data_IF_103034208572
#
_entry.id   IF_103034208572
#
_cell.length_a   1.000
_cell.length_b   1.000
_cell.length_c   1.000
_cell.angle_alpha   90.00
_cell.angle_beta   90.00
_cell.angle_gamma   90.00
#
_symmetry.space_group_name_H-M   'P 1'
#
loop_
_entity.id
_entity.type
_entity.pdbx_description
1 polymer ?
#
# COMPACT_ATOMS: atom_id res chain seq x y z
N UNK A 1 -4.87 5.91 15.87
CA UNK A 1 -4.50 6.76 14.44
C UNK A 1 -5.09 6.49 13.53
N UNK A 2 -4.80 7.22 12.14
CA UNK A 2 -5.67 6.80 11.16
C UNK A 2 -4.72 6.58 9.64
N UNK A 3 -5.01 5.71 9.13
CA UNK A 3 -3.37 5.46 7.97
C UNK A 3 -4.19 4.89 6.77
N UNK A 4 -3.65 5.55 5.42
CA UNK A 4 -3.97 5.19 4.47
C UNK A 4 -2.92 4.90 3.51
N UNK A 5 -2.76 3.57 3.34
CA UNK A 5 -1.42 2.91 2.88
C UNK A 5 -1.25 2.21 1.32
N UNK A 6 -2.63 3.09 0.79
CA UNK A 6 -2.31 2.94 -1.00
C UNK A 6 -3.25 4.21 -1.43
N UNK A 7 -2.33 5.15 -2.06
CA UNK A 7 -2.64 6.16 -2.25
C UNK A 7 -1.68 6.60 -3.76
N UNK A 8 -2.60 7.09 -4.63
CA UNK A 8 -1.84 7.33 -6.19
C UNK A 8 -1.69 9.32 -6.57
N UNK A 9 -0.96 9.37 -7.01
CA UNK A 9 -1.07 10.85 -7.36
C UNK A 9 -0.75 11.21 -8.77
N UNK A 10 -1.34 12.20 -9.03
CA UNK A 10 -1.12 12.72 -11.11
C UNK A 10 0.58 12.88 -11.41
N UNK A 11 1.57 12.81 -10.36
CA UNK A 11 2.77 13.07 -10.45
C UNK A 11 3.55 12.25 -10.87
N UNK A 12 2.77 10.66 -10.98
CA UNK A 12 3.90 9.13 -10.97
C UNK A 12 2.48 7.93 -11.62
N UNK A 13 1.58 8.40 -11.21
CA UNK A 13 0.34 7.74 -11.98
C UNK A 13 -0.74 8.40 -12.74
N UNK A 14 -0.28 8.00 -14.18
CA UNK A 14 -1.57 8.56 -15.31
C UNK A 14 -2.88 8.54 -15.22
N UNK A 15 -3.21 7.42 -14.66
CA UNK A 15 -5.18 7.27 -14.33
C UNK A 15 -4.81 8.41 -12.11
N UNK A 16 -4.27 8.75 -11.67
CA UNK A 16 -4.57 9.66 -10.79
C UNK A 16 -4.12 10.80 -11.31
N UNK A 17 -5.53 11.78 -10.75
CA UNK A 17 -5.47 13.14 -11.50
C UNK A 17 -5.47 14.14 -10.49
N UNK A 18 -5.03 14.16 -9.25
CA UNK A 18 -5.02 14.75 -7.98
C UNK A 18 -3.61 14.76 -8.21
N UNK A 19 -2.92 16.16 -7.93
CA UNK A 19 -1.64 16.21 -7.21
C UNK A 19 -0.87 16.41 -6.07
N UNK A 20 -0.25 15.98 -5.11
CA UNK A 20 0.51 14.89 -4.44
C UNK A 20 0.20 16.38 -3.43
N UNK A 21 0.66 17.60 -2.99
CA UNK A 21 -0.19 18.59 -2.13
C UNK A 21 -1.61 18.16 -2.08
N UNK A 22 -2.16 18.42 -2.83
CA UNK A 22 -3.72 18.40 -3.02
C UNK A 22 -4.37 16.97 -1.63
N UNK A 23 -3.73 16.08 -2.04
CA UNK A 23 -3.35 14.72 -1.39
C UNK A 23 -3.70 14.73 -0.43
N UNK A 24 -2.37 15.54 0.26
CA UNK A 24 -1.99 15.47 1.74
C UNK A 24 -2.72 16.62 2.14
N UNK A 25 -3.09 17.62 1.95
CA UNK A 25 -3.74 18.63 2.66
C UNK A 25 -5.50 18.07 2.95
N UNK A 26 -5.88 17.36 1.71
CA UNK A 26 -7.17 16.42 2.04
C UNK A 26 -7.24 15.55 3.08
N UNK A 27 -5.53 14.85 3.42
CA UNK A 27 -5.64 13.90 3.99
C UNK A 27 -5.49 14.59 5.40
N UNK A 28 -5.25 15.47 5.95
CA UNK A 28 -4.93 16.19 7.11
C UNK A 28 -6.41 16.59 7.61
N UNK A 29 -7.03 17.35 6.21
CA UNK A 29 -8.65 17.63 6.62
C UNK A 29 -9.30 16.53 6.90
N UNK A 30 -9.08 15.62 6.63
CA UNK A 30 -9.79 14.05 6.80
C UNK A 30 -9.34 13.34 8.11
N UNK A 31 -8.39 13.82 8.99
CA UNK A 31 -7.67 13.75 10.07
C UNK A 31 -6.89 11.77 9.68
N UNK A 32 -6.70 11.95 8.57
CA UNK A 32 -5.42 11.41 8.79
C UNK A 32 -4.51 11.63 9.53
N UNK A 33 -3.53 10.23 9.72
CA UNK A 33 -2.25 10.29 10.69
C UNK A 33 -1.03 9.98 10.11
N UNK A 34 -1.52 9.33 8.87
CA UNK A 34 -0.22 9.33 7.56
C UNK A 34 -1.21 8.73 6.38
N UNK A 35 -0.86 9.13 5.26
CA UNK A 35 -0.42 8.38 3.88
C UNK A 35 0.53 7.11 3.42
N UNK A 36 0.52 6.25 2.93
CA UNK A 36 1.42 5.62 1.61
C UNK A 36 1.22 6.30 0.23
N UNK A 37 2.56 7.11 -0.50
CA UNK A 37 2.41 6.71 -2.03
C UNK A 37 2.97 5.76 -2.57
N UNK A 38 2.40 5.13 -3.38
CA UNK A 38 2.38 3.50 -3.72
C UNK A 38 1.93 3.48 -5.19
N UNK A 39 2.66 4.66 -5.88
CA UNK A 39 2.76 4.60 -7.41
C UNK A 39 2.88 3.09 -8.26
N UNK A 40 2.15 3.20 -9.28
CA UNK A 40 2.00 1.98 -10.13
C UNK A 40 3.91 2.02 -10.70
N UNK A 41 4.51 0.57 -9.85
CA UNK A 41 5.54 0.31 -10.04
C UNK A 41 6.48 2.05 -10.50
N UNK A 42 6.27 2.75 -9.38
CA UNK A 42 7.08 3.50 -9.92
C UNK A 42 7.57 4.45 -8.39
N UNK A 43 9.04 4.40 -7.47
CA UNK A 43 9.14 5.07 -6.46
C UNK A 43 9.51 6.28 -6.93
N UNK A 44 9.00 7.32 -5.47
CA UNK A 44 9.31 8.36 -5.90
C UNK A 44 10.49 8.96 -5.42
N UNK A 45 11.63 9.69 -6.29
CA UNK A 45 12.84 10.14 -5.89
C UNK A 45 12.85 10.56 -4.57
N UNK A 46 13.99 10.52 -3.60
CA UNK A 46 13.76 10.38 -2.54
C UNK A 46 13.79 12.01 -1.83
N UNK A 47 14.68 12.87 -3.06
CA UNK A 47 14.52 14.31 -3.11
C UNK A 47 13.55 14.95 -2.75
N UNK A 48 12.14 14.23 -4.25
CA UNK A 48 11.33 14.80 -3.99
C UNK A 48 10.19 14.58 -2.69
N UNK A 49 10.44 13.14 -2.57
CA UNK A 49 9.83 12.55 -1.14
C UNK A 49 10.23 13.22 0.04
N UNK A 50 11.25 13.79 0.28
CA UNK A 50 11.64 14.54 1.53
C UNK A 50 11.23 15.69 1.38
N UNK A 51 11.04 16.37 0.09
CA UNK A 51 10.51 18.27 0.04
C UNK A 51 9.27 17.83 0.34
N UNK A 52 8.48 16.76 -0.15
CA UNK A 52 7.05 16.95 0.47
C UNK A 52 6.80 16.40 1.99
N UNK A 53 7.58 15.55 2.67
CA UNK A 53 7.34 15.17 3.65
C UNK A 53 7.55 16.88 4.05
N UNK A 54 8.95 17.63 4.17
CA UNK A 54 9.30 19.47 4.35
C UNK A 54 8.09 19.94 4.49
N UNK A 55 6.95 19.64 3.56
CA UNK A 55 5.62 20.53 3.23
C UNK A 55 4.31 20.30 4.03
N UNK A 56 5.00 19.25 5.09
CA UNK A 56 3.42 18.33 5.40
C UNK A 56 4.03 17.90 6.90
N UNK A 57 5.05 18.54 7.70
CA UNK A 57 5.09 17.87 8.77
C UNK A 57 4.03 17.41 9.42
N UNK A 58 3.24 17.58 9.67
CA UNK A 58 2.52 17.16 10.82
C UNK A 58 1.54 15.44 10.03
N UNK A 59 1.57 15.52 8.59
CA UNK A 59 1.69 14.01 8.05
C UNK A 59 2.48 13.01 7.61
N UNK A 60 2.01 11.62 8.72
CA UNK A 60 3.20 11.29 8.33
C UNK A 60 3.38 10.10 6.91
N UNK A 61 3.66 10.50 5.82
CA UNK A 61 4.32 10.33 4.58
C UNK A 61 4.90 8.79 4.49
N UNK A 62 4.84 7.42 4.31
CA UNK A 62 5.59 6.85 3.88
C UNK A 62 5.71 6.58 2.35
N UNK A 63 7.04 6.23 1.79
CA UNK A 63 7.41 5.50 0.51
C UNK A 63 7.26 4.05 0.32
N UNK A 64 6.56 3.89 -0.97
CA UNK A 64 6.50 2.45 -1.26
C UNK A 64 5.94 2.70 -2.71
N UNK A 65 5.76 1.59 -3.36
CA UNK A 65 5.05 1.44 -4.69
C UNK A 65 3.88 0.37 -4.82
N UNK A 66 3.25 0.63 -5.87
CA UNK A 66 2.44 -0.56 -5.99
C UNK A 66 3.04 -1.75 -7.26
N UNK A 67 3.38 -2.90 -6.82
CA UNK A 67 4.54 -3.55 -8.05
C UNK A 67 3.31 -3.91 -9.06
N UNK A 68 3.33 -4.19 -10.45
CA UNK A 68 2.76 -5.27 -10.68
C UNK A 68 3.51 -6.77 -11.33
N UNK A 69 3.25 -7.76 -11.09
CA UNK A 69 3.37 -8.79 -11.13
C UNK A 69 2.20 -9.95 -12.09
N UNK A 70 2.69 -10.65 -13.25
CA UNK A 70 1.28 -11.79 -13.38
C UNK A 70 0.39 -12.18 -12.20
N UNK A 71 0.65 -12.40 -10.94
CA UNK A 71 0.00 -12.43 -10.24
C UNK A 71 -1.30 -11.36 -9.33
N UNK A 72 -0.69 -10.42 -9.78
CA UNK A 72 -1.05 -9.09 -9.55
C UNK A 72 -0.85 -7.98 -8.52
N UNK A 73 -1.22 -7.14 -8.45
CA UNK A 73 -0.70 -5.80 -7.54
C UNK A 73 -0.23 -6.02 -6.12
N UNK A 74 0.72 -5.86 -5.85
CA UNK A 74 1.01 -5.77 -4.39
C UNK A 74 1.82 -4.16 -4.12
N UNK A 75 0.89 -3.95 -2.74
CA UNK A 75 2.15 -2.69 -1.96
C UNK A 75 3.32 -3.33 -1.67
N UNK A 76 4.39 -2.63 -1.75
CA UNK A 76 5.60 -2.79 -1.21
C UNK A 76 6.42 -1.88 -1.01
N UNK A 77 6.72 -1.86 0.90
CA UNK A 77 7.43 -1.19 1.70
C UNK A 77 8.97 -1.62 1.77
N UNK A 78 9.72 -0.76 1.29
CA UNK A 78 11.08 -0.69 2.05
C UNK A 78 11.32 -0.05 3.76
N UNK A 79 12.27 -0.87 4.02
CA UNK A 79 13.19 0.31 5.42
C UNK A 79 13.73 1.82 5.17
N UNK A 80 14.32 1.42 4.28
CA UNK A 80 14.65 2.81 3.78
C UNK A 80 14.29 3.59 1.99
N UNK A 81 13.63 4.60 2.36
CA UNK A 81 13.07 5.48 1.28
C UNK A 81 14.17 5.61 0.31
N UNK A 82 15.39 5.35 -0.20
CA UNK A 82 16.39 5.07 -1.01
C UNK A 82 16.63 3.82 -1.55
N UNK A 83 15.75 2.53 -0.65
CA UNK A 83 15.77 1.35 -1.38
C UNK A 83 14.91 1.51 -2.63
N UNK A 84 14.98 0.45 -4.04
CA UNK A 84 14.38 0.91 -4.80
C UNK A 84 14.59 -0.96 -5.43
N UNK A 85 13.35 -1.39 -5.84
CA UNK A 85 13.20 -2.76 -6.83
C UNK A 85 13.49 -2.48 -8.29
N UNK A 86 13.86 -3.15 -9.21
CA UNK A 86 13.27 -3.32 -10.74
C UNK A 86 12.45 -3.70 -10.55
N UNK A 87 11.94 -3.76 -12.00
CA UNK A 87 10.79 -4.45 -12.32
C UNK A 87 11.23 -5.63 -11.91
N UNK A 88 10.42 -6.72 -11.68
CA UNK A 88 10.31 -8.29 -11.36
C UNK A 88 9.16 -8.80 -12.18
N UNK A 89 9.65 -10.24 -12.80
CA UNK A 89 8.97 -11.13 -13.62
C UNK A 89 7.69 -11.95 -13.10
N UNK A 90 7.42 -11.84 -11.68
CA UNK A 90 7.04 -12.83 -10.81
C UNK A 90 6.88 -12.43 -9.77
N UNK A 91 5.73 -12.97 -8.68
CA UNK A 91 5.54 -12.87 -7.27
C UNK A 91 6.47 -13.47 -6.76
N UNK A 92 7.11 -14.60 -6.62
CA UNK A 92 8.67 -15.03 -5.61
C UNK A 92 9.26 -14.72 -6.07
N UNK A 93 9.59 -14.05 -7.13
CA UNK A 93 11.07 -12.97 -7.61
C UNK A 93 11.04 -11.85 -6.53
N UNK A 94 9.72 -11.21 -6.71
CA UNK A 94 9.64 -9.87 -5.65
C UNK A 94 9.10 -10.51 -4.35
N UNK A 95 8.68 -11.40 -3.62
CA UNK A 95 8.57 -11.36 -2.33
C UNK A 95 9.95 -12.02 -1.83
N UNK A 96 10.83 -12.27 -2.71
CA UNK A 96 12.49 -12.90 -2.25
C UNK A 96 12.99 -11.37 -1.91
N UNK A 97 13.20 -10.43 -2.93
CA UNK A 97 13.78 -9.68 -3.42
C UNK A 97 13.67 -8.12 -1.84
N UNK A 98 11.91 -8.01 -2.10
CA UNK A 98 11.47 -7.66 -1.21
C UNK A 98 12.14 -8.00 0.58
N UNK A 99 11.92 -9.15 0.77
CA UNK A 99 12.03 -9.67 2.32
C UNK A 99 13.58 -9.82 2.46
N UNK A 100 14.55 -10.01 0.86
CA UNK A 100 16.06 -9.77 1.62
C UNK A 100 16.24 -8.43 2.06
N UNK A 101 15.81 -7.41 1.31
CA UNK A 101 15.90 -5.90 1.69
C UNK A 101 14.94 -5.74 3.12
N UNK A 102 14.12 -6.82 3.68
CA UNK A 102 13.38 -6.31 4.97
C UNK A 102 12.15 -5.94 5.08
N UNK A 103 11.77 -5.58 3.89
CA UNK A 103 10.42 -5.04 3.46
C UNK A 103 9.26 -6.30 3.96
N UNK A 104 8.05 -5.89 3.52
CA UNK A 104 6.85 -6.03 3.28
C UNK A 104 6.50 -6.10 2.39
N UNK A 105 5.11 -6.70 1.82
CA UNK A 105 4.22 -6.89 0.51
C UNK A 105 3.34 -7.39 1.21
N UNK A 106 2.16 -6.50 0.65
CA UNK A 106 0.69 -6.53 1.14
C UNK A 106 -0.08 -6.55 -0.33
N UNK A 107 -0.56 -8.26 -0.58
CA UNK A 107 -1.86 -8.14 -1.70
C UNK A 107 -2.61 -7.03 -2.16
N UNK A 108 -2.24 -6.35 -2.98
CA UNK A 108 -3.41 -5.46 -3.46
C UNK A 108 -4.62 -5.22 -3.72
N UNK A 109 -5.63 -4.90 -3.75
CA UNK A 109 -7.47 -5.07 -3.99
C UNK A 109 -7.36 -6.32 -4.69
N UNK A 110 -7.16 -7.65 -3.44
CA UNK A 110 -7.32 -8.77 -3.78
C UNK A 110 -8.98 -9.09 -5.01
N UNK A 111 -8.69 -9.79 -5.83
CA UNK A 111 -9.61 -10.98 -6.92
C UNK A 111 -10.26 -9.24 -7.34
N UNK A 112 -9.70 -8.50 -7.80
CA UNK A 112 -10.13 -7.46 -8.91
C UNK A 112 -10.36 -7.84 -10.28
N UNK A 113 -9.55 -8.07 -10.69
CA UNK A 113 -8.75 -8.58 -11.73
C UNK A 113 -9.53 -10.20 -12.49
N UNK A 114 -9.13 -11.10 -11.33
CA UNK A 114 -9.28 -12.60 -11.45
C UNK A 114 -9.84 -12.99 -9.93
N UNK A 115 -11.47 -13.32 -10.10
CA UNK A 115 -12.03 -14.12 -9.48
C UNK A 115 -11.97 -15.31 -8.52
N UNK A 116 -10.70 -16.06 -9.35
CA UNK A 116 -10.20 -17.64 -9.01
C UNK A 116 -9.74 -17.03 -7.90
N UNK A 117 -9.40 -18.21 -6.73
CA UNK A 117 -8.57 -17.78 -5.39
C UNK A 117 -7.01 -18.86 -6.19
N UNK A 118 -6.58 -17.87 -6.21
CA UNK A 118 -4.76 -18.12 -6.48
C UNK A 118 -4.11 -19.02 -5.90
N UNK A 119 -3.95 -20.11 -6.97
CA UNK A 119 -2.84 -21.59 -6.75
C UNK A 119 -1.70 -20.68 -6.09
N UNK A 120 -0.89 -19.67 -6.29
CA UNK A 120 -0.11 -19.48 -5.83
C UNK A 120 0.48 -18.69 -4.89
N UNK A 121 -0.56 -18.54 -3.61
CA UNK A 121 -0.77 -18.64 -2.51
C UNK A 121 -0.22 -19.61 -1.52
N UNK A 122 -0.11 -21.04 -2.07
CA UNK A 122 0.35 -21.96 -1.68
C UNK A 122 1.74 -22.12 -1.72
N UNK A 123 2.63 -20.90 -2.15
CA UNK A 123 4.12 -20.90 -2.95
C UNK A 123 4.50 -19.34 -2.30
N UNK A 124 3.57 -18.51 -2.19
CA UNK A 124 4.41 -17.14 -1.76
C UNK A 124 2.87 -16.46 -0.57
N UNK A 125 3.16 -16.51 0.53
CA UNK A 125 2.06 -15.69 1.89
C UNK A 125 3.10 -14.07 1.42
N UNK A 126 1.64 -13.45 1.27
CA UNK A 126 1.78 -11.92 1.63
C UNK A 126 1.74 -11.32 3.00
N UNK A 127 2.70 -10.46 3.61
CA UNK A 127 2.50 -10.05 4.93
C UNK A 127 1.20 -9.52 5.13
N UNK A 128 0.23 -9.16 4.12
CA UNK A 128 -0.67 -8.73 4.18
C UNK A 128 -1.95 -8.34 3.10
N UNK A 129 -2.72 -8.33 3.31
CA UNK A 129 -3.92 -8.27 1.94
C UNK A 129 -4.76 -7.16 2.29
N UNK A 130 -5.11 -6.70 1.39
CA UNK A 130 -6.27 -5.38 1.72
C UNK A 130 -7.45 -6.54 1.38
N UNK A 131 -8.55 -5.52 2.75
CA UNK A 131 -10.01 -6.45 2.49
C UNK A 131 -11.26 -5.10 1.65
N UNK A 132 -10.76 -4.53 1.94
CA UNK A 132 -11.52 -3.29 1.03
C UNK A 132 -10.59 -2.14 0.47
N UNK A 133 -11.44 -1.55 -0.70
CA UNK A 133 -10.45 -0.35 -1.43
C UNK A 133 -11.41 0.13 -2.23
N UNK A 134 -11.36 1.20 -2.72
CA UNK A 134 -12.92 2.15 -3.83
C UNK A 134 -13.08 1.17 -4.85
N UNK A 135 -11.21 0.20 -5.51
CA UNK A 135 -12.06 -0.39 -6.77
C UNK A 135 -11.97 -2.07 -6.20
N UNK A 136 -12.90 -2.17 -5.10
CA UNK A 136 -13.34 -3.33 -4.93
C UNK A 136 -14.80 -3.45 -4.24
N UNK A 137 -15.57 -4.10 -5.34
CA UNK A 137 -16.71 -4.29 -5.01
C UNK A 137 -17.39 -5.38 -3.88
N UNK A 138 -18.56 -5.15 -3.37
CA UNK A 138 -18.85 -5.91 -1.86
C UNK A 138 -18.54 -7.37 -2.00
N UNK A 139 -18.86 -8.42 -3.66
CA UNK A 139 -18.74 -9.54 -3.54
C UNK A 139 -16.98 -9.64 -3.44
N UNK A 140 -15.81 -8.91 -4.55
CA UNK A 140 -14.68 -9.20 -3.81
C UNK A 140 -14.26 -8.86 -2.63
N UNK A 141 -14.60 -7.79 -1.80
CA UNK A 141 -14.36 -7.58 -0.42
C UNK A 141 -14.96 -9.03 0.26
N UNK A 142 -15.95 -9.49 -0.18
CA UNK A 142 -16.31 -10.75 0.98
C UNK A 142 -15.23 -12.25 0.34
N UNK A 143 -14.71 -12.18 -1.05
CA UNK A 143 -14.00 -13.05 -1.26
C UNK A 143 -11.85 -12.84 -0.58
N UNK A 144 -11.80 -11.12 -0.65
CA UNK A 144 -10.63 -11.44 0.27
C UNK A 144 -10.69 -11.43 1.89
N UNK A 145 -11.78 -11.26 2.59
CA UNK A 145 -12.20 -11.81 4.26
C UNK A 145 -12.07 -13.06 3.68
N UNK A 146 -12.70 -13.76 3.05
CA UNK A 146 -12.87 -15.75 3.21
C UNK A 146 -11.14 -15.99 3.31
N UNK A 147 -10.56 -15.27 2.61
CA UNK A 147 -9.14 -15.66 1.90
C UNK A 147 -8.25 -15.36 3.29
N UNK A 148 -8.49 -14.19 3.41
CA UNK A 148 -7.71 -13.60 4.59
C UNK A 148 -7.64 -14.75 5.70
N UNK A 149 -9.26 -15.03 6.68
CA UNK A 149 -9.43 -15.33 7.45
C UNK A 149 -8.93 -16.99 7.20
N UNK A 150 -9.23 -17.74 5.87
CA UNK A 150 -8.53 -18.98 5.74
C UNK A 150 -6.99 -19.27 5.81
N UNK A 151 -6.22 -18.15 5.45
CA UNK A 151 -4.96 -18.62 5.05
C UNK A 151 -4.40 -17.61 6.23
N UNK A 152 -5.09 -16.76 7.85
CA UNK A 152 -5.02 -16.65 8.71
C UNK A 152 -3.42 -14.77 7.93
N UNK A 153 -4.06 -14.56 7.13
CA UNK A 153 -3.50 -13.19 6.40
C UNK A 153 -3.41 -11.80 7.10
N UNK A 154 -2.85 -11.16 7.86
CA UNK A 154 -3.47 -9.62 8.50
C UNK A 154 -4.14 -9.12 7.12
N UNK A 155 -4.83 -8.25 7.68
CA UNK A 155 -5.82 -7.59 6.93
C UNK A 155 -5.66 -5.84 6.92
N UNK A 156 -5.65 -5.69 5.75
CA UNK A 156 -5.54 -3.67 5.95
C UNK A 156 -6.92 -3.83 5.10
N UNK A 157 -6.81 -2.19 5.48
CA UNK A 157 -8.47 -1.29 4.51
C UNK A 157 -7.46 0.33 4.04
N UNK A 158 -7.22 0.25 2.77
CA UNK A 158 -7.15 1.49 2.02
C UNK A 158 -7.88 1.95 0.92
N UNK A 159 -7.29 3.05 0.62
CA UNK A 159 -8.54 3.65 -0.18
C UNK A 159 -8.13 3.07 -1.96
N UNK A 160 -7.08 3.32 -2.11
CA UNK A 160 -6.83 2.77 -3.33
C UNK A 160 -6.78 4.41 -4.88
N UNK A 161 -7.11 5.21 -3.55
CA UNK A 161 -7.18 6.79 -4.10
C UNK A 161 -6.49 7.41 -5.23
N UNK A 162 -6.85 7.64 -6.22
CA UNK A 162 -6.78 8.50 -7.20
C UNK A 162 -6.88 9.49 -7.60
N UNK A 163 -7.76 9.91 -6.32
CA UNK A 163 -8.25 11.64 -6.27
C UNK A 163 -7.68 11.75 -5.20
N UNK A 164 -7.58 13.08 -4.48
CA UNK A 164 -7.85 13.81 -3.56
C UNK A 164 -8.78 13.71 -2.61
N UNK A 165 -10.11 13.60 -3.04
CA UNK A 165 -11.38 13.48 -2.54
C UNK A 165 -11.64 12.00 -1.99
N UNK A 166 -10.74 10.96 -2.72
CA UNK A 166 -11.43 9.65 -1.92
C UNK A 166 -10.06 9.52 -1.26
N UNK A 167 -8.97 10.09 -0.73
CA UNK A 167 -8.18 9.85 -0.13
C UNK A 167 -9.00 9.44 1.51
N UNK A 168 -8.11 8.38 2.49
CA UNK A 168 -8.93 8.04 3.52
C UNK A 168 -10.50 7.33 3.59
N UNK A 169 -11.14 7.49 2.49
CA UNK A 169 -12.40 6.56 2.60
C UNK A 169 -12.09 5.26 3.18
N UNK A 170 -10.95 4.48 2.89
CA UNK A 170 -10.74 3.51 3.46
C UNK A 170 -9.40 4.14 4.15
N UNK A 171 -9.03 3.48 5.54
CA UNK A 171 -7.90 3.72 6.56
C UNK A 171 -7.79 2.57 7.31
N UNK A 172 -6.40 2.12 8.03
CA UNK A 172 -6.46 1.39 9.33
C UNK A 172 -6.40 2.45 10.59
N UNK A 173 -6.91 1.71 11.79
CA UNK A 173 -7.06 2.45 13.06
C UNK A 173 -5.87 1.82 13.70
N UNK A 174 -4.51 2.53 13.70
CA UNK A 174 -3.22 1.71 14.68
C UNK A 174 -3.24 2.19 15.95
N UNK A 175 -3.47 1.46 16.93
CA UNK A 175 -2.78 2.09 17.83
C UNK A 175 -1.40 2.97 18.80
N UNK A 176 -1.27 2.87 17.82
CA UNK A 176 0.58 3.59 17.63
C UNK A 176 0.85 4.18 16.54
N UNK A 177 2.23 5.62 16.65
CA UNK A 177 2.44 6.33 16.00
C UNK A 177 3.20 5.63 15.44
N UNK A 178 2.95 5.37 14.11
CA UNK A 178 3.87 5.05 12.66
C UNK A 178 4.52 6.92 12.14
N UNK A 179 6.23 6.90 12.23
CA UNK A 179 6.64 7.70 11.91
C UNK A 179 7.17 7.21 10.23
N UNK A 180 7.38 6.03 10.33
CA UNK A 180 8.36 6.26 8.97
C UNK A 180 8.06 4.02 8.43
N UNK A 181 8.80 4.28 7.29
CA UNK A 181 8.40 2.59 6.87
C UNK A 181 9.01 1.59 7.91
N UNK A 182 10.07 1.98 8.68
CA UNK A 182 10.04 0.78 9.59
C UNK A 182 9.08 0.89 10.19
N UNK A 183 8.57 1.10 11.12
CA UNK A 183 7.55 1.18 12.20
C UNK A 183 6.16 0.45 11.49
N UNK A 184 5.84 0.72 9.97
CA UNK A 184 4.83 0.49 9.41
C UNK A 184 5.16 -1.20 8.90
N UNK A 185 6.43 -1.50 8.62
CA UNK A 185 7.25 -2.61 8.46
C UNK A 185 7.06 -3.31 9.89
N UNK A 186 7.27 -3.17 10.45
CA UNK A 186 7.39 -3.56 12.45
C UNK A 186 5.91 -3.95 12.96
N UNK A 187 4.61 -2.79 12.62
CA UNK A 187 3.48 -3.09 12.62
C UNK A 187 2.59 -4.09 11.85
N UNK A 188 2.72 -3.86 10.84
CA UNK A 188 2.44 -5.48 9.59
C UNK A 188 2.96 -7.17 10.37
N UNK A 189 4.28 -6.56 10.28
CA UNK A 189 5.03 -8.07 10.90
C UNK A 189 4.46 -8.50 12.08
N UNK A 190 4.05 -7.84 12.96
CA UNK A 190 3.91 -7.83 14.49
C UNK A 190 2.54 -8.48 14.28
N UNK A 191 1.44 -8.45 12.91
CA UNK A 191 0.30 -8.67 13.08
C UNK A 191 0.17 -10.29 12.77
N UNK A 192 1.15 -10.76 12.49
CA UNK A 192 1.55 -12.17 11.88
C UNK A 192 1.58 -13.28 12.72
#
# INVERSE_FOLDING_TARGET
MKYDLHVHTSRYSSCAVSPPEAVCRTAIKKGLTGIALTEHDVWWPTSEYEELRRLFPELTIFSGAECAVPEGHFLVFLPDPDCRLPRLPDLPGLATEVHRQGGILIWAHPFRYDRIPPRWLVRVRPDALELASLNMSSAVQAMARKTAARWRIPALRNSDAHRAEDVGKYYNEIPAALKNNGDLIEYVKYLL
#
